data_IF_147762286604
#
_entry.id   IF_147762286604
#
_cell.length_a   1.000
_cell.length_b   1.000
_cell.length_c   1.000
_cell.angle_alpha   90.00
_cell.angle_beta   90.00
_cell.angle_gamma   90.00
#
_symmetry.space_group_name_H-M   'P 1'
#
loop_
_entity.id
_entity.type
_entity.pdbx_description
1 polymer ?
#
# COMPACT_ATOMS: atom_id res chain seq x y z
N UNK A 1 -28.94 39.55 34.54
CA UNK A 1 -28.32 39.07 33.47
C UNK A 1 -28.50 37.95 32.37
N UNK A 2 -28.09 37.89 32.01
CA UNK A 2 -26.58 37.84 31.92
C UNK A 2 -26.19 38.01 29.93
N UNK A 3 -25.13 39.17 29.31
CA UNK A 3 -24.80 38.25 27.86
C UNK A 3 -24.38 37.24 27.64
N UNK A 4 -24.86 37.25 25.67
CA UNK A 4 -23.48 37.33 25.22
C UNK A 4 -23.83 36.54 23.56
N UNK A 5 -23.31 36.97 22.63
CA UNK A 5 -22.52 36.50 21.33
C UNK A 5 -23.13 35.05 20.79
N UNK A 6 -22.95 34.64 19.62
CA UNK A 6 -23.04 35.40 18.62
C UNK A 6 -23.54 34.46 17.18
N UNK A 7 -23.16 34.65 15.79
CA UNK A 7 -24.34 33.75 14.94
C UNK A 7 -23.37 33.08 14.03
N UNK A 8 -23.99 32.22 13.27
CA UNK A 8 -23.15 31.09 12.00
C UNK A 8 -23.83 31.15 11.11
N UNK A 9 -23.73 31.72 10.07
CA UNK A 9 -24.52 31.83 8.62
C UNK A 9 -23.58 31.15 8.13
N UNK A 10 -24.20 30.33 6.48
CA UNK A 10 -24.39 30.40 5.45
C UNK A 10 -23.06 29.35 4.71
N UNK A 11 -23.70 28.26 4.93
CA UNK A 11 -22.76 27.22 4.03
C UNK A 11 -22.62 28.35 2.12
N UNK A 12 -21.34 28.18 1.85
CA UNK A 12 -21.11 28.92 1.22
C UNK A 12 -19.88 27.79 0.67
N UNK A 13 -20.82 27.02 -0.80
CA UNK A 13 -20.23 26.38 -2.14
C UNK A 13 -19.47 27.77 -2.46
N UNK A 14 -18.31 27.46 -2.43
CA UNK A 14 -17.26 27.69 -3.74
C UNK A 14 -16.16 27.33 -3.67
N UNK A 15 -16.36 26.07 -4.78
CA UNK A 15 -15.47 25.16 -5.62
C UNK A 15 -14.66 26.60 -6.13
N UNK A 16 -13.57 26.95 -6.86
CA UNK A 16 -12.85 27.59 -7.73
C UNK A 16 -12.09 26.55 -8.55
N UNK A 17 -13.23 25.67 -9.48
CA UNK A 17 -11.98 25.52 -10.56
C UNK A 17 -11.39 26.13 -11.69
N UNK A 18 -10.32 26.46 -11.02
CA UNK A 18 -9.15 27.37 -11.53
C UNK A 18 -8.80 25.93 -12.88
N UNK A 19 -9.28 27.15 -13.86
CA UNK A 19 -9.32 26.94 -15.44
C UNK A 19 -7.42 27.31 -15.04
N UNK A 20 -7.14 26.04 -15.89
CA UNK A 20 -5.37 25.83 -16.59
C UNK A 20 -4.58 27.82 -16.65
N UNK A 21 -5.47 28.25 -17.53
CA UNK A 21 -5.12 29.94 -18.11
C UNK A 21 -4.64 30.48 -16.73
N UNK A 22 -5.65 30.50 -15.79
CA UNK A 22 -5.06 31.63 -14.42
C UNK A 22 -3.94 31.16 -14.00
N UNK A 23 -3.28 29.97 -13.82
CA UNK A 23 -2.55 29.98 -12.87
C UNK A 23 -1.12 29.83 -13.63
N UNK A 24 -1.12 29.70 -14.98
CA UNK A 24 -0.14 29.80 -16.91
C UNK A 24 -0.39 31.31 -16.41
N UNK A 25 -0.79 32.51 -16.32
CA UNK A 25 -0.23 33.99 -16.54
C UNK A 25 -0.02 34.33 -15.01
N UNK A 26 -0.80 33.99 -13.65
CA UNK A 26 -0.24 33.96 -12.79
C UNK A 26 1.57 33.87 -12.40
N UNK A 27 1.69 32.58 -12.86
CA UNK A 27 3.36 32.01 -13.20
C UNK A 27 3.68 32.93 -14.04
N UNK A 28 3.49 32.96 -15.11
CA UNK A 28 4.04 33.88 -15.98
C UNK A 28 4.56 35.23 -15.30
N UNK A 29 3.60 36.06 -15.03
CA UNK A 29 4.04 37.49 -13.95
C UNK A 29 4.76 36.93 -12.64
N UNK A 30 4.56 35.84 -12.04
CA UNK A 30 5.58 36.15 -11.34
C UNK A 30 7.14 35.75 -11.52
N UNK A 31 7.45 34.86 -12.47
CA UNK A 31 8.24 34.59 -13.36
C UNK A 31 9.26 36.05 -14.13
N UNK A 32 8.35 36.62 -14.63
CA UNK A 32 8.96 37.90 -15.15
C UNK A 32 9.03 39.00 -13.92
N UNK A 33 8.25 39.15 -12.32
CA UNK A 33 9.16 39.74 -11.44
C UNK A 33 10.04 39.46 -10.98
N UNK A 34 10.10 37.98 -10.73
CA UNK A 34 11.60 37.65 -10.54
C UNK A 34 12.72 38.10 -10.92
N UNK A 35 12.64 38.11 -13.01
CA UNK A 35 13.69 38.42 -13.67
C UNK A 35 13.61 39.72 -13.37
N UNK A 36 12.81 40.93 -13.18
CA UNK A 36 13.07 42.12 -13.39
C UNK A 36 14.18 42.11 -12.26
N UNK A 37 13.83 41.93 -10.94
CA UNK A 37 14.32 41.48 -9.38
C UNK A 37 15.74 40.98 -9.65
N UNK A 38 15.85 40.23 -10.59
CA UNK A 38 17.14 39.13 -10.05
C UNK A 38 18.14 40.60 -11.01
N UNK A 39 18.10 41.12 -12.26
CA UNK A 39 18.78 42.27 -12.64
C UNK A 39 18.97 43.45 -11.74
N UNK A 40 18.06 43.79 -10.82
CA UNK A 40 18.34 44.77 -10.39
C UNK A 40 19.71 44.16 -8.43
N UNK A 41 20.32 43.05 -8.61
CA UNK A 41 20.91 42.62 -7.54
C UNK A 41 22.41 42.39 -7.85
N UNK A 42 23.34 42.76 -6.61
CA UNK A 42 24.78 43.01 -7.28
C UNK A 42 25.18 41.39 -7.42
N UNK A 43 26.23 40.95 -7.88
CA UNK A 43 26.99 39.98 -7.91
C UNK A 43 26.82 39.03 -6.52
N UNK A 44 26.91 39.67 -5.94
CA UNK A 44 27.06 38.84 -4.63
C UNK A 44 25.99 38.86 -3.74
N UNK A 45 24.83 39.04 -4.12
CA UNK A 45 23.65 38.63 -3.73
C UNK A 45 22.99 37.75 -4.48
N UNK A 46 23.27 37.98 -6.16
CA UNK A 46 22.80 36.93 -7.12
C UNK A 46 23.51 35.78 -6.85
N UNK A 47 24.85 35.77 -6.39
CA UNK A 47 25.75 34.44 -5.92
C UNK A 47 25.16 33.50 -4.40
N UNK A 48 24.49 34.73 -3.81
CA UNK A 48 24.07 34.11 -2.09
C UNK A 48 22.43 33.52 -2.88
N UNK A 49 21.83 34.07 -3.63
CA UNK A 49 20.88 33.71 -3.80
C UNK A 49 20.81 32.38 -5.08
N UNK A 50 21.66 32.40 -5.89
CA UNK A 50 22.20 30.94 -6.34
C UNK A 50 22.61 30.07 -5.79
N UNK A 51 23.42 30.20 -4.33
CA UNK A 51 23.51 29.12 -3.40
C UNK A 51 22.29 28.62 -3.06
N UNK A 52 21.31 29.04 -2.57
CA UNK A 52 20.19 28.89 -1.68
C UNK A 52 19.46 28.33 -2.85
N UNK A 53 19.51 28.64 -3.79
CA UNK A 53 19.00 27.89 -4.87
C UNK A 53 19.63 26.58 -5.32
N UNK A 54 20.75 26.47 -5.19
CA UNK A 54 21.34 25.17 -5.56
C UNK A 54 20.85 24.14 -3.62
N UNK A 55 20.97 25.02 -2.59
CA UNK A 55 20.61 23.85 -1.59
C UNK A 55 19.49 23.52 -1.62
N UNK A 56 18.14 24.63 -2.17
CA UNK A 56 16.57 24.34 -1.73
C UNK A 56 16.69 23.11 -3.53
N UNK A 57 17.12 22.80 -4.21
CA UNK A 57 17.47 22.07 -5.20
C UNK A 57 18.02 20.73 -4.75
N UNK A 58 19.05 20.61 -3.94
CA UNK A 58 19.61 19.67 -3.35
C UNK A 58 18.48 19.27 -1.70
N UNK A 59 17.67 19.54 -1.83
CA UNK A 59 17.05 19.41 -0.65
C UNK A 59 15.89 18.58 -1.04
N UNK A 60 15.04 19.36 -1.84
CA UNK A 60 14.06 18.71 -2.69
C UNK A 60 14.52 17.55 -3.29
N UNK A 61 15.39 17.28 -3.80
CA UNK A 61 15.50 16.36 -4.65
C UNK A 61 16.08 14.90 -3.51
N UNK A 62 16.66 15.25 -2.23
CA UNK A 62 16.74 14.15 -1.48
C UNK A 62 15.15 14.01 -0.66
N UNK A 63 13.97 14.62 -0.45
CA UNK A 63 13.21 14.28 0.12
C UNK A 63 12.76 13.99 -1.12
N UNK A 64 12.25 14.09 -2.77
CA UNK A 64 11.84 13.14 -3.37
C UNK A 64 12.38 11.84 -3.85
N UNK A 65 13.56 11.32 -3.08
CA UNK A 65 14.19 10.42 -3.09
C UNK A 65 13.84 9.51 -1.99
N UNK A 66 13.66 10.22 -1.02
CA UNK A 66 13.32 9.36 0.28
C UNK A 66 12.09 8.70 0.28
N UNK A 67 10.65 9.83 -0.31
CA UNK A 67 9.47 9.71 -0.92
C UNK A 67 9.16 8.32 -1.93
N UNK A 68 9.99 8.46 -2.77
CA UNK A 68 9.61 7.17 -3.70
C UNK A 68 10.32 6.09 -2.96
N UNK A 69 11.41 6.16 -2.43
CA UNK A 69 11.67 4.82 -1.42
C UNK A 69 10.48 4.31 -0.68
N UNK A 70 9.93 5.23 0.47
CA UNK A 70 9.05 4.98 0.60
C UNK A 70 7.51 4.78 -0.12
N UNK A 71 7.41 5.19 -0.86
CA UNK A 71 5.88 4.92 -2.01
C UNK A 71 6.34 3.22 -1.99
N UNK A 72 7.80 2.61 -3.18
CA UNK A 72 7.77 1.88 -3.22
C UNK A 72 7.90 0.68 -2.03
N UNK A 73 8.59 0.59 -0.95
CA UNK A 73 8.01 -0.21 0.16
C UNK A 73 6.63 0.22 0.24
N UNK A 74 5.68 0.75 0.57
CA UNK A 74 4.13 0.62 0.65
C UNK A 74 3.56 -0.33 -0.44
N UNK A 75 3.62 0.03 -1.39
CA UNK A 75 3.62 -0.28 -2.87
C UNK A 75 3.68 -1.86 -2.81
N UNK A 76 5.11 -2.44 -2.21
CA UNK A 76 5.71 -3.90 -1.78
C UNK A 76 4.54 -4.58 -0.81
N UNK A 77 4.21 -3.94 0.56
CA UNK A 77 3.61 -3.76 1.50
C UNK A 77 2.41 -4.04 0.98
N UNK A 78 1.68 -3.47 0.35
CA UNK A 78 0.02 -3.70 -0.48
C UNK A 78 -0.02 -4.41 -1.49
N UNK A 79 0.90 -4.95 -2.64
CA UNK A 79 0.55 -6.17 -2.90
C UNK A 79 0.71 -7.72 -2.85
N UNK A 80 1.70 -7.57 -1.62
CA UNK A 80 2.04 -8.88 -0.07
C UNK A 80 0.82 -8.70 0.23
N UNK A 81 -0.05 -7.86 0.91
CA UNK A 81 -1.47 -8.00 1.43
C UNK A 81 -2.28 -8.47 0.38
N UNK A 82 -2.33 -8.14 -0.81
CA UNK A 82 -3.40 -8.18 -1.66
C UNK A 82 -3.13 -9.67 -2.53
N UNK A 83 -1.90 -10.25 -2.46
CA UNK A 83 -1.75 -11.57 -3.12
C UNK A 83 -1.95 -12.45 -1.65
N UNK A 84 -1.85 -12.42 -0.55
CA UNK A 84 -2.67 -13.17 0.45
C UNK A 84 -3.90 -13.44 0.34
N UNK A 85 -4.87 -11.88 0.39
CA UNK A 85 -6.08 -11.96 0.52
C UNK A 85 -6.70 -12.41 -0.67
N UNK A 86 -6.06 -13.06 -2.18
CA UNK A 86 -6.17 -13.22 -3.14
C UNK A 86 -6.65 -14.77 -3.17
N UNK A 87 -5.44 -15.23 -2.81
CA UNK A 87 -5.53 -16.38 -2.27
C UNK A 87 -6.10 -17.34 -1.47
N UNK A 88 -6.10 -16.61 -0.41
CA UNK A 88 -7.20 -17.09 0.49
C UNK A 88 -8.76 -17.39 0.50
N UNK A 89 -8.89 -16.76 -0.53
CA UNK A 89 -10.06 -16.45 -1.02
C UNK A 89 -10.21 -17.47 -2.14
N UNK A 90 -9.24 -17.48 -2.70
CA UNK A 90 -9.22 -18.78 -4.05
C UNK A 90 -9.12 -19.96 -3.05
N UNK A 91 -8.41 -20.31 -2.10
CA UNK A 91 -8.97 -21.56 -1.17
C UNK A 91 -9.82 -21.90 -0.71
N UNK A 92 -10.53 -20.63 -0.13
CA UNK A 92 -11.74 -21.00 0.52
C UNK A 92 -12.66 -21.02 -0.15
N UNK A 93 -12.50 -20.12 -1.28
CA UNK A 93 -14.02 -20.68 -3.04
C UNK A 93 -13.91 -21.82 -3.35
N UNK A 94 -12.90 -22.57 -3.12
CA UNK A 94 -12.52 -24.02 -3.54
C UNK A 94 -12.70 -25.09 -2.57
N UNK A 95 -12.13 -24.83 -1.75
CA UNK A 95 -12.98 -25.88 -0.19
C UNK A 95 -14.48 -25.81 -0.20
N UNK A 96 -14.93 -24.21 -0.48
CA UNK A 96 -16.72 -23.93 -0.16
C UNK A 96 -17.55 -25.29 -1.59
N UNK A 97 -16.38 -25.14 -2.94
CA UNK A 97 -17.48 -25.98 -3.76
C UNK A 97 -17.06 -27.33 -4.08
N UNK A 98 -15.72 -28.04 -3.33
CA UNK A 98 -15.07 -29.14 -2.89
C UNK A 98 -16.45 -29.89 -1.45
N UNK A 99 -17.03 -28.63 -0.81
CA UNK A 99 -17.90 -29.13 -0.10
C UNK A 99 -18.82 -29.54 -0.45
N UNK A 100 -19.58 -28.69 -1.09
CA UNK A 100 -21.57 -29.34 -2.42
C UNK A 100 -20.76 -30.07 -3.09
N UNK A 101 -19.69 -30.13 -4.11
CA UNK A 101 -19.85 -31.43 -4.62
C UNK A 101 -19.85 -32.74 -4.04
N UNK A 102 -19.13 -33.13 -2.88
CA UNK A 102 -19.31 -34.20 -2.11
C UNK A 102 -20.63 -34.31 -1.45
N UNK A 103 -21.73 -32.95 -1.24
CA UNK A 103 -22.69 -33.28 -0.30
C UNK A 103 -24.15 -33.56 -2.01
N UNK A 104 -23.30 -33.51 -3.36
CA UNK A 104 -24.47 -34.10 -4.28
C UNK A 104 -23.97 -35.52 -4.85
N UNK A 105 -23.23 -36.12 -4.26
CA UNK A 105 -22.82 -37.13 -4.69
C UNK A 105 -22.08 -37.16 -6.37
N UNK A 106 -21.45 -36.24 -6.65
CA UNK A 106 -20.25 -35.94 -7.62
C UNK A 106 -19.38 -36.16 -7.44
N UNK A 107 -18.60 -36.72 -7.88
CA UNK A 107 -16.96 -36.98 -7.95
C UNK A 107 -16.52 -36.15 -8.40
N UNK A 108 -15.49 -35.38 -7.18
CA UNK A 108 -15.11 -33.75 -6.85
C UNK A 108 -14.17 -33.24 -8.22
N UNK A 109 -13.76 -33.93 -9.23
CA UNK A 109 -13.23 -33.19 -10.33
C UNK A 109 -13.09 -34.36 -11.54
N UNK A 110 -12.71 -34.06 -12.68
CA UNK A 110 -13.20 -34.41 -13.92
C UNK A 110 -12.02 -35.06 -13.82
N UNK A 111 -10.91 -35.53 -13.28
CA UNK A 111 -9.62 -36.71 -13.09
C UNK A 111 -9.78 -37.48 -12.35
N UNK A 112 -10.51 -37.55 -11.58
CA UNK A 112 -10.87 -38.53 -9.63
C UNK A 112 -9.58 -38.44 -8.80
N UNK A 113 -9.00 -37.49 -8.92
CA UNK A 113 -8.04 -37.23 -7.93
C UNK A 113 -8.41 -36.11 -7.26
N UNK A 114 -9.11 -36.78 -5.24
CA UNK A 114 -9.26 -36.02 -4.26
C UNK A 114 -8.16 -35.10 -3.92
N UNK A 115 -8.22 -34.01 -3.81
CA UNK A 115 -7.07 -32.50 -3.18
C UNK A 115 -6.96 -32.90 -1.73
N UNK A 116 -5.46 -33.55 -1.49
CA UNK A 116 -5.10 -34.37 -0.35
C UNK A 116 -5.29 -32.93 1.06
N UNK A 117 -4.65 -31.95 0.14
CA UNK A 117 -3.90 -30.82 1.23
C UNK A 117 -5.39 -29.62 0.92
N UNK A 118 -6.09 -29.55 0.61
CA UNK A 118 -7.55 -28.12 -0.02
C UNK A 118 -7.71 -27.97 1.83
N UNK A 119 -8.01 -29.08 2.56
CA UNK A 119 -9.16 -29.23 4.22
C UNK A 119 -7.59 -28.75 5.15
N UNK A 120 -6.57 -28.63 4.81
CA UNK A 120 -5.45 -28.52 5.72
C UNK A 120 -5.64 -26.53 6.13
N UNK A 121 -5.53 -26.95 7.68
CA UNK A 121 -5.87 -25.64 8.62
C UNK A 121 -4.28 -25.38 8.75
N UNK A 122 -3.61 -23.64 8.91
CA UNK A 122 -3.01 -23.23 9.24
C UNK A 122 -3.32 -22.73 10.45
N UNK A 123 -2.63 -22.60 11.61
CA UNK A 123 -2.35 -22.61 13.06
C UNK A 123 -2.23 -20.91 12.99
N UNK A 124 -3.17 -20.28 13.66
CA UNK A 124 -2.82 -18.41 14.18
C UNK A 124 -3.30 -17.91 15.22
N UNK A 125 -2.26 -17.71 16.08
CA UNK A 125 -2.73 -17.05 17.40
C UNK A 125 -3.19 -14.86 17.21
N UNK A 126 -4.49 -15.05 17.96
CA UNK A 126 -5.02 -13.86 17.73
C UNK A 126 -4.38 -13.16 18.07
N UNK A 127 -3.44 -13.89 19.27
CA UNK A 127 -3.21 -12.39 20.65
C UNK A 127 -2.07 -11.79 20.37
N UNK A 128 -1.61 -11.95 18.72
CA UNK A 128 -0.17 -11.57 18.47
C UNK A 128 -0.19 -10.10 17.23
N UNK A 129 -1.31 -10.04 17.08
CA UNK A 129 -1.90 -9.12 16.45
C UNK A 129 -1.82 -9.45 14.46
N UNK A 130 -1.94 -8.49 13.91
CA UNK A 130 -1.63 -8.96 12.57
C UNK A 130 -0.74 -9.33 12.43
N UNK A 131 -0.38 -10.81 11.18
CA UNK A 131 1.28 -10.98 10.49
C UNK A 131 2.00 -9.78 9.97
N UNK A 132 3.20 -9.65 10.55
CA UNK A 132 4.15 -8.97 9.83
C UNK A 132 4.52 -9.30 8.11
N UNK A 133 5.13 -8.71 7.70
CA UNK A 133 5.18 -9.11 5.94
C UNK A 133 6.25 -10.30 6.31
N UNK A 134 6.94 -10.42 6.66
CA UNK A 134 7.91 -11.72 6.64
C UNK A 134 6.77 -12.91 7.36
N UNK A 135 5.82 -13.00 7.85
CA UNK A 135 4.89 -14.08 8.75
C UNK A 135 3.90 -14.29 7.27
N UNK A 136 3.39 -13.17 6.36
CA UNK A 136 2.62 -12.99 5.79
C UNK A 136 3.21 -13.51 4.79
N UNK A 137 4.46 -13.07 4.04
CA UNK A 137 4.96 -14.35 3.29
C UNK A 137 5.25 -15.49 2.90
N UNK A 138 5.39 -15.90 4.29
CA UNK A 138 5.08 -17.65 4.64
C UNK A 138 3.98 -18.26 4.69
N UNK A 139 2.92 -17.60 5.17
CA UNK A 139 1.40 -17.86 5.07
C UNK A 139 1.35 -18.02 3.59
N UNK A 140 1.35 -16.75 2.37
CA UNK A 140 1.50 -16.31 1.27
C UNK A 140 1.79 -18.01 0.50
N UNK A 141 3.11 -18.79 0.78
CA UNK A 141 3.57 -19.94 0.92
C UNK A 141 2.73 -20.82 0.74
N UNK A 142 2.41 -21.19 1.85
CA UNK A 142 1.21 -22.08 2.45
C UNK A 142 -0.15 -22.27 1.76
N UNK A 143 -0.35 -20.97 1.46
CA UNK A 143 -2.00 -21.22 0.82
C UNK A 143 -1.56 -21.52 -0.73
N UNK A 144 -0.44 -20.96 -1.67
CA UNK A 144 -0.09 -21.29 -2.75
C UNK A 144 -0.12 -23.00 -3.40
N UNK A 145 0.81 -23.36 -2.17
CA UNK A 145 1.19 -24.88 -2.26
C UNK A 145 -0.42 -25.62 -1.82
N UNK A 146 -1.54 -24.92 -0.58
CA UNK A 146 -2.50 -25.72 -0.60
C UNK A 146 -3.55 -25.44 -1.97
N UNK A 147 -3.76 -24.45 -2.42
CA UNK A 147 -4.33 -24.47 -3.55
C UNK A 147 -3.88 -24.85 -4.84
N UNK A 148 -2.64 -25.86 -4.84
CA UNK A 148 -2.16 -26.22 -6.30
C UNK A 148 -2.08 -27.70 -5.62
N UNK A 149 -1.97 -27.93 -4.25
CA UNK A 149 -2.69 -29.56 -3.84
C UNK A 149 -0.48 -30.33 -3.76
N UNK A 150 0.33 -29.07 -3.37
CA UNK A 150 1.46 -29.21 -3.62
C UNK A 150 1.86 -30.20 -2.57
N UNK A 151 3.06 -31.34 -2.23
CA UNK A 151 3.65 -32.64 -0.98
C UNK A 151 4.04 -31.71 -0.41
N UNK A 152 4.28 -30.48 -0.75
CA UNK A 152 5.74 -29.07 0.21
C UNK A 152 4.13 -29.04 1.45
N UNK A 153 3.42 -28.79 1.52
CA UNK A 153 2.75 -28.47 2.27
C UNK A 153 2.67 -28.92 3.85
N UNK A 154 3.40 -30.06 4.01
CA UNK A 154 3.72 -30.51 5.93
C UNK A 154 4.34 -29.69 5.97
N UNK A 155 5.77 -29.56 5.07
CA UNK A 155 6.94 -29.60 5.33
C UNK A 155 7.00 -27.43 5.71
N UNK A 156 6.34 -26.89 4.38
CA UNK A 156 5.93 -25.57 5.25
C UNK A 156 5.20 -25.35 6.35
N UNK A 157 4.36 -25.92 6.93
CA UNK A 157 3.56 -25.82 8.22
C UNK A 157 4.39 -25.94 9.11
N UNK A 158 5.27 -27.24 8.77
CA UNK A 158 6.29 -27.76 9.95
C UNK A 158 7.16 -26.38 10.40
N UNK A 159 7.98 -26.08 9.23
CA UNK A 159 8.99 -24.84 9.09
C UNK A 159 7.92 -23.40 9.93
N UNK A 160 7.04 -23.47 9.37
CA UNK A 160 6.02 -22.05 10.29
C UNK A 160 5.85 -22.33 11.64
N UNK A 161 5.70 -23.11 12.14
CA UNK A 161 5.07 -23.79 13.51
C UNK A 161 6.11 -23.26 13.96
N UNK A 162 7.57 -24.01 13.62
CA UNK A 162 8.76 -23.80 14.32
C UNK A 162 9.08 -22.74 14.42
N UNK A 163 9.33 -21.90 13.48
CA UNK A 163 9.98 -20.71 13.23
C UNK A 163 9.06 -19.63 13.60
N UNK A 164 8.12 -19.53 13.46
CA UNK A 164 7.07 -18.37 13.54
C UNK A 164 6.26 -18.23 14.96
N UNK A 165 5.49 -19.14 14.70
CA UNK A 165 4.51 -19.72 16.25
C UNK A 165 5.10 -19.70 17.74
N UNK A 166 6.00 -20.77 17.39
CA UNK A 166 6.92 -21.31 18.55
C UNK A 166 8.67 -20.80 18.55
N UNK A 167 8.47 -19.95 17.99
CA UNK A 167 10.17 -19.63 18.18
C UNK A 167 11.26 -20.06 19.53
N UNK A 168 12.28 -21.15 18.63
CA UNK A 168 13.25 -21.71 19.93
C UNK A 168 13.85 -20.40 20.43
#
# INVERSE_FOLDING_TARGET
>A
MQENSTPDGVLSDISPDKSPDDTKARNEIASLVYSEKLKTLSTIELNEVYVELERMIRDHSETLIQELALRDELEFEKELKNTFISLLLSVQNKRRHFGIDRKKGRSPTANGVEPKYLTTVIPYHMDQGPPNNSSLQVLIKILHAINDDSPTVPTLLTDYILKVLCPT
#
